data_IF_484669737663
#
_entry.id   IF_484669737663
#
_cell.length_a   1.000
_cell.length_b   1.000
_cell.length_c   1.000
_cell.angle_alpha   90.00
_cell.angle_beta   90.00
_cell.angle_gamma   90.00
#
_symmetry.space_group_name_H-M   'P 1'
#
loop_
_entity.id
_entity.type
_entity.pdbx_description
1 polymer ?
#
# COMPACT_ATOMS: atom_id res chain seq x y z
N UNK A 1 -10.57 21.32 14.48
CA UNK A 1 -9.36 21.84 13.79
C UNK A 1 -9.27 21.62 11.96
N UNK A 2 -10.03 22.49 11.45
CA UNK A 2 -10.45 23.15 9.86
C UNK A 2 -9.05 23.33 9.40
N UNK A 3 -8.62 22.10 8.71
CA UNK A 3 -7.88 22.26 7.59
C UNK A 3 -8.10 22.59 6.20
N UNK A 4 -7.89 24.26 6.56
CA UNK A 4 -8.14 25.08 5.14
C UNK A 4 -7.36 24.19 4.25
N UNK A 5 -8.02 23.56 2.96
CA UNK A 5 -7.72 22.84 1.79
C UNK A 5 -7.25 24.09 1.12
N UNK A 6 -5.90 24.30 0.96
CA UNK A 6 -5.23 24.91 0.54
C UNK A 6 -5.81 24.78 -1.40
N UNK A 7 -5.85 25.14 -2.44
CA UNK A 7 -5.59 24.89 -3.78
C UNK A 7 -4.92 24.42 -4.10
N UNK A 8 -4.74 23.46 -4.50
CA UNK A 8 -3.13 22.95 -5.65
C UNK A 8 -2.41 23.85 -6.21
N UNK A 9 -1.45 24.04 -6.46
CA UNK A 9 -0.59 25.40 -7.57
C UNK A 9 -0.34 24.02 -8.22
N UNK A 10 -0.23 25.36 -9.95
CA UNK A 10 -0.10 24.25 -10.70
C UNK A 10 1.33 23.47 -10.55
N UNK A 11 2.20 24.36 -9.69
CA UNK A 11 3.83 23.37 -9.79
C UNK A 11 3.87 22.54 -8.81
N UNK A 12 2.63 22.40 -8.14
CA UNK A 12 2.44 21.51 -7.26
C UNK A 12 2.55 19.92 -8.38
N UNK A 13 1.15 20.39 -9.16
CA UNK A 13 0.95 19.33 -9.94
C UNK A 13 2.00 19.06 -11.11
N UNK A 14 3.05 19.59 -11.54
CA UNK A 14 4.06 19.53 -12.09
C UNK A 14 5.19 18.81 -11.37
N UNK A 15 5.32 18.95 -10.33
CA UNK A 15 6.33 18.29 -8.62
C UNK A 15 5.71 16.74 -8.65
N UNK A 16 4.35 16.60 -8.64
CA UNK A 16 3.82 15.58 -8.62
C UNK A 16 3.99 14.75 -9.83
N UNK A 17 3.67 15.43 -10.80
CA UNK A 17 4.19 14.12 -12.00
C UNK A 17 5.46 14.03 -12.33
N UNK A 18 6.57 14.96 -12.37
CA UNK A 18 7.93 14.42 -12.19
C UNK A 18 8.13 13.33 -11.20
N UNK A 19 7.65 13.64 -9.63
CA UNK A 19 7.96 12.51 -9.27
C UNK A 19 7.64 11.41 -9.27
N UNK A 20 6.30 11.15 -9.70
CA UNK A 20 5.14 9.97 -10.22
C UNK A 20 5.87 9.08 -11.30
N UNK A 21 7.11 10.29 -12.17
CA UNK A 21 7.55 9.19 -13.63
C UNK A 21 8.61 8.88 -12.85
N UNK A 22 9.60 9.85 -12.02
CA UNK A 22 10.84 9.35 -11.44
C UNK A 22 10.55 7.78 -10.84
N UNK A 23 9.34 7.81 -9.66
CA UNK A 23 8.86 6.69 -9.26
C UNK A 23 8.66 5.28 -10.59
N UNK A 24 7.61 5.82 -11.31
CA UNK A 24 7.66 5.23 -12.24
C UNK A 24 8.55 4.03 -12.99
N UNK A 25 9.96 5.15 -13.35
CA UNK A 25 11.25 4.97 -14.23
C UNK A 25 11.80 3.86 -13.05
N UNK A 26 11.68 3.82 -11.89
CA UNK A 26 12.77 3.39 -10.89
C UNK A 26 12.26 1.75 -10.59
N UNK A 27 10.88 1.78 -10.87
CA UNK A 27 9.87 0.90 -10.40
C UNK A 27 9.41 -0.05 -11.45
N UNK A 28 9.75 0.53 -12.38
CA UNK A 28 8.41 -0.72 -14.15
C UNK A 28 10.34 -0.42 -14.70
N UNK A 29 10.34 -0.19 -14.41
CA UNK A 29 12.22 0.19 -15.61
C UNK A 29 12.94 -1.25 -15.44
N UNK A 30 13.00 -1.62 -16.64
CA UNK A 30 13.83 -2.91 -16.97
C UNK A 30 13.54 -3.95 -16.26
N UNK A 31 11.66 -4.07 -16.16
CA UNK A 31 11.43 -5.10 -15.10
C UNK A 31 12.49 -6.60 -15.41
N UNK A 32 12.87 -6.99 -16.22
CA UNK A 32 13.70 -8.47 -16.52
C UNK A 32 14.91 -8.69 -15.71
N UNK A 33 15.41 -7.79 -14.97
CA UNK A 33 16.50 -7.69 -14.54
C UNK A 33 16.17 -7.83 -13.00
N UNK A 34 15.28 -8.07 -12.32
CA UNK A 34 14.39 -7.63 -10.90
C UNK A 34 14.88 -9.22 -10.60
N UNK A 35 15.66 -8.91 -9.10
CA UNK A 35 15.15 -10.31 -7.85
C UNK A 35 14.38 -11.66 -8.23
N UNK A 36 14.91 -12.62 -8.92
CA UNK A 36 13.59 -13.21 -8.87
C UNK A 36 14.19 -14.54 -7.97
N UNK A 37 13.65 -15.41 -6.28
CA UNK A 37 14.63 -16.46 -5.97
C UNK A 37 12.90 -16.97 -5.81
N UNK A 38 13.83 -18.48 -4.91
CA UNK A 38 12.52 -19.29 -4.48
C UNK A 38 11.22 -18.77 -4.04
N UNK A 39 10.79 -18.20 -2.71
CA UNK A 39 9.55 -17.11 -2.89
C UNK A 39 8.81 -16.60 -3.95
N UNK A 40 9.60 -15.85 -4.42
CA UNK A 40 8.45 -15.20 -5.89
C UNK A 40 8.45 -16.37 -6.60
N UNK A 41 9.16 -17.30 -7.28
CA UNK A 41 8.45 -18.73 -7.63
C UNK A 41 7.23 -19.35 -6.90
N UNK A 42 7.45 -19.27 -5.34
CA UNK A 42 6.18 -20.23 -4.85
C UNK A 42 5.04 -19.06 -5.13
N UNK A 43 5.44 -18.00 -4.93
CA UNK A 43 4.12 -17.12 -4.84
C UNK A 43 3.09 -17.19 -6.33
N UNK A 44 4.45 -16.99 -7.17
CA UNK A 44 3.87 -16.97 -8.70
C UNK A 44 3.23 -18.06 -8.78
N UNK A 45 3.47 -19.59 -8.60
CA UNK A 45 3.20 -20.76 -8.49
C UNK A 45 1.96 -20.97 -8.39
N UNK A 46 1.33 -20.39 -6.83
CA UNK A 46 0.53 -20.39 -5.80
C UNK A 46 -1.00 -19.63 -6.78
N UNK A 47 -0.36 -18.64 -7.33
CA UNK A 47 -1.24 -17.48 -7.85
C UNK A 47 -1.47 -17.98 -9.42
N UNK A 48 -0.71 -18.61 -9.76
CA UNK A 48 -1.22 -19.59 -11.11
C UNK A 48 -2.43 -20.37 -11.29
N UNK A 49 -2.06 -21.68 -9.42
CA UNK A 49 -2.88 -22.76 -9.37
C UNK A 49 -3.97 -21.90 -8.77
N UNK A 50 -4.11 -20.93 -8.65
CA UNK A 50 -5.47 -20.14 -8.24
C UNK A 50 -6.20 -19.80 -9.45
N UNK A 51 -5.22 -18.93 -9.80
CA UNK A 51 -6.29 -18.65 -11.61
C UNK A 51 -6.65 -19.92 -12.41
N UNK A 52 -5.96 -21.22 -12.53
CA UNK A 52 -6.19 -22.42 -12.80
C UNK A 52 -7.47 -23.29 -12.64
N UNK A 53 -8.26 -22.87 -11.27
CA UNK A 53 -8.59 -23.18 -10.56
C UNK A 53 -8.26 -24.90 -9.98
N UNK A 54 -7.13 -25.06 -9.75
CA UNK A 54 -6.36 -26.17 -9.13
C UNK A 54 -6.43 -25.87 -7.62
N UNK A 55 -6.46 -24.93 -6.93
CA UNK A 55 -6.28 -24.62 -5.57
C UNK A 55 -7.01 -23.66 -5.14
N UNK A 56 -7.42 -23.51 -4.00
CA UNK A 56 -8.11 -22.50 -3.67
C UNK A 56 -7.30 -22.20 -2.02
N UNK A 57 -6.51 -21.14 -1.97
CA UNK A 57 -5.67 -20.95 -0.85
C UNK A 57 -6.05 -20.37 -0.04
N UNK A 58 -6.07 -21.17 1.11
CA UNK A 58 -6.58 -20.59 2.71
C UNK A 58 -5.13 -19.92 3.04
N UNK A 59 -4.18 -19.94 2.80
CA UNK A 59 -3.01 -19.77 3.51
C UNK A 59 -1.92 -19.06 2.26
N UNK A 60 -1.48 -17.97 2.82
CA UNK A 60 -0.15 -17.41 1.66
C UNK A 60 1.36 -18.33 1.98
N UNK A 61 2.13 -17.72 1.63
CA UNK A 61 3.42 -18.76 2.08
C UNK A 61 3.80 -18.37 3.16
N UNK A 62 4.61 -20.17 4.04
CA UNK A 62 5.46 -19.62 5.62
C UNK A 62 6.45 -18.86 5.32
N UNK A 63 6.70 -17.84 6.71
CA UNK A 63 7.41 -17.40 6.88
C UNK A 63 8.74 -18.38 7.66
N UNK A 64 9.98 -17.61 7.25
CA UNK A 64 11.09 -18.02 8.48
C UNK A 64 10.66 -18.27 9.54
N UNK A 65 9.68 -18.35 10.49
CA UNK A 65 8.93 -18.96 11.35
C UNK A 65 8.22 -19.51 11.53
N UNK A 66 8.25 -20.16 10.42
CA UNK A 66 7.34 -21.23 10.11
C UNK A 66 5.65 -20.84 10.54
N UNK A 67 5.23 -19.80 10.51
CA UNK A 67 4.21 -19.05 10.92
C UNK A 67 3.63 -19.22 8.89
N UNK A 68 2.40 -19.19 8.53
CA UNK A 68 2.14 -18.83 7.10
C UNK A 68 1.32 -17.70 7.15
N UNK A 69 1.45 -16.85 6.24
CA UNK A 69 1.17 -15.68 5.80
C UNK A 69 -0.40 -15.88 5.57
N UNK A 70 -1.42 -14.80 5.73
CA UNK A 70 -2.33 -14.80 5.43
C UNK A 70 -2.81 -14.55 3.63
N UNK A 71 -4.10 -15.07 2.94
CA UNK A 71 -3.83 -15.39 1.88
C UNK A 71 -4.22 -14.72 0.99
N UNK A 72 -4.21 -12.96 1.39
CA UNK A 72 -4.65 -11.91 0.53
C UNK A 72 -3.64 -11.64 -0.52
N UNK A 73 -2.61 -11.74 0.14
CA UNK A 73 -1.41 -11.32 -1.26
C UNK A 73 -1.61 -12.44 -2.52
N UNK A 74 -1.54 -13.79 -2.67
CA UNK A 74 -1.97 -14.63 -3.95
C UNK A 74 -3.20 -14.19 -4.01
N UNK A 75 -4.15 -14.06 -3.65
CA UNK A 75 -5.48 -13.14 -4.73
C UNK A 75 -5.12 -11.94 -5.10
N UNK A 76 -4.17 -11.35 -4.90
CA UNK A 76 -3.59 -10.08 -5.73
C UNK A 76 -3.05 -10.24 -6.58
N UNK A 77 -2.01 -11.42 -6.25
CA UNK A 77 -1.34 -11.59 -7.32
C UNK A 77 -1.62 -12.76 -8.55
N UNK A 78 -3.13 -13.22 -8.08
CA UNK A 78 -3.45 -13.62 -9.11
C UNK A 78 -4.34 -13.31 -10.40
N UNK A 79 -4.16 -11.60 -9.90
CA UNK A 79 -4.98 -10.31 -10.92
C UNK A 79 -4.03 -10.28 -11.92
N UNK A 80 -2.60 -9.95 -11.98
CA UNK A 80 -1.78 -10.07 -13.02
C UNK A 80 -1.68 -11.49 -13.71
N UNK A 81 -1.62 -12.42 -12.71
CA UNK A 81 -1.78 -13.81 -13.21
C UNK A 81 -2.68 -14.30 -14.75
N UNK A 82 -3.72 -13.80 -14.11
CA UNK A 82 -4.87 -13.89 -14.99
C UNK A 82 -4.76 -13.56 -16.21
N UNK A 83 -3.90 -12.25 -16.44
CA UNK A 83 -3.88 -11.66 -17.85
C UNK A 83 -3.09 -12.38 -18.47
N UNK A 84 -1.63 -12.90 -17.67
CA UNK A 84 -0.67 -13.27 -18.86
C UNK A 84 0.71 -13.96 -17.39
N UNK A 85 0.52 -15.25 -17.96
CA UNK A 85 1.57 -16.06 -17.30
C UNK A 85 3.03 -15.80 -17.16
N UNK A 86 3.19 -14.92 -17.34
CA UNK A 86 4.81 -14.24 -17.50
C UNK A 86 4.60 -13.57 -16.29
N UNK A 87 5.87 -13.92 -15.13
CA UNK A 87 6.41 -13.21 -14.21
C UNK A 87 6.40 -11.45 -13.95
N UNK A 88 6.69 -11.00 -15.14
CA UNK A 88 7.24 -9.95 -15.24
C UNK A 88 5.49 -9.05 -14.97
N UNK A 89 4.95 -9.57 -15.55
CA UNK A 89 3.34 -8.79 -15.27
C UNK A 89 3.19 -8.49 -13.87
N UNK A 90 3.45 -9.35 -13.35
CA UNK A 90 3.62 -9.41 -11.43
C UNK A 90 4.34 -8.82 -10.95
N UNK A 91 5.82 -8.57 -11.12
CA UNK A 91 6.96 -7.33 -11.12
C UNK A 91 6.38 -5.87 -11.53
N UNK A 92 5.45 -5.87 -12.85
CA UNK A 92 4.73 -4.44 -13.20
C UNK A 92 4.24 -3.68 -12.34
N UNK A 93 3.13 -5.01 -11.78
CA UNK A 93 1.86 -4.78 -11.00
C UNK A 93 2.26 -4.19 -10.03
N UNK A 94 3.58 -5.06 -8.68
CA UNK A 94 3.69 -4.41 -7.77
C UNK A 94 4.84 -3.22 -7.65
N UNK A 95 5.00 -2.37 -8.88
CA UNK A 95 6.02 -1.27 -9.01
C UNK A 95 4.96 -0.32 -9.31
N UNK A 96 3.15 -0.93 -9.93
CA UNK A 96 2.59 0.39 -10.30
C UNK A 96 1.70 0.19 -9.19
N UNK A 97 1.40 -0.37 -7.79
CA UNK A 97 0.96 -0.14 -6.76
C UNK A 97 2.06 0.81 -5.75
N UNK A 98 2.34 0.57 -6.20
CA UNK A 98 4.39 1.45 -5.55
C UNK A 98 4.26 2.71 -6.09
N UNK A 99 4.02 2.69 -7.27
CA UNK A 99 3.83 4.28 -7.79
C UNK A 99 2.88 5.19 -7.35
N UNK A 100 1.75 4.19 -6.91
CA UNK A 100 0.25 4.73 -6.10
C UNK A 100 0.71 5.17 -4.44
N UNK A 101 1.94 4.24 -3.77
CA UNK A 101 2.06 4.65 -2.76
C UNK A 101 2.81 6.07 -2.62
N UNK A 102 3.75 6.39 -3.79
CA UNK A 102 4.22 7.61 -3.83
C UNK A 102 3.15 8.37 -3.83
N UNK A 103 2.54 8.59 -4.54
CA UNK A 103 1.15 9.40 -4.65
C UNK A 103 0.32 9.78 -3.68
N UNK A 104 0.12 8.49 -2.98
CA UNK A 104 -0.65 8.60 -1.63
C UNK A 104 0.24 9.53 -0.64
N UNK A 105 1.63 8.98 -0.31
CA UNK A 105 2.30 9.67 0.64
C UNK A 105 2.82 10.86 0.24
N UNK A 106 2.35 11.57 -1.05
CA UNK A 106 2.68 12.93 -1.28
C UNK A 106 1.65 13.30 -0.76
N UNK A 107 0.54 12.93 -1.23
CA UNK A 107 -1.09 13.57 -1.03
C UNK A 107 -1.43 13.59 0.57
N UNK A 108 -0.76 12.55 1.33
CA UNK A 108 -0.97 12.70 2.35
C UNK A 108 0.08 14.11 3.22
N UNK A 109 0.70 14.17 2.93
CA UNK A 109 1.97 15.08 3.38
C UNK A 109 1.57 16.58 2.91
N UNK A 110 0.74 16.69 1.56
CA UNK A 110 0.42 17.62 0.88
C UNK A 110 -1.26 17.98 1.98
N UNK A 111 -1.71 16.94 2.62
CA UNK A 111 -2.98 17.16 3.25
C UNK A 111 -2.43 18.47 4.82
N UNK A 112 -1.79 17.59 5.22
CA UNK A 112 -1.56 17.81 6.72
C UNK A 112 -0.75 18.60 7.11
N UNK A 113 0.43 18.68 5.82
CA UNK A 113 1.65 20.20 5.64
C UNK A 113 1.92 20.72 4.91
N UNK A 114 2.91 21.92 4.68
CA UNK A 114 3.14 22.83 3.94
C UNK A 114 3.46 21.79 2.11
N UNK A 115 3.57 22.33 0.99
CA UNK A 115 3.53 21.87 -0.30
C UNK A 115 5.15 21.40 -0.42
N UNK A 116 6.03 22.25 0.33
CA UNK A 116 7.43 22.11 0.54
C UNK A 116 7.70 20.13 1.16
N UNK A 117 7.12 19.94 2.08
CA UNK A 117 7.22 18.99 2.70
C UNK A 117 6.59 17.87 1.84
N UNK A 118 5.35 17.86 0.93
CA UNK A 118 4.94 17.32 0.24
C UNK A 118 5.86 16.58 -0.99
N UNK A 119 6.68 17.68 -1.22
CA UNK A 119 7.30 17.17 -2.66
C UNK A 119 8.82 16.65 -2.01
N UNK A 120 9.28 16.68 -0.66
CA UNK A 120 10.58 16.29 -0.11
C UNK A 120 9.85 14.76 0.23
N UNK A 121 9.10 14.58 0.68
CA UNK A 121 8.50 13.49 0.86
C UNK A 121 7.80 12.44 -0.19
N UNK A 122 7.33 13.09 -0.99
CA UNK A 122 7.30 12.10 -2.52
C UNK A 122 9.13 11.49 -3.13
N UNK A 123 9.61 12.91 -3.05
CA UNK A 123 11.00 12.37 -3.81
C UNK A 123 11.73 11.76 -2.97
N UNK A 124 11.64 12.05 -1.94
CA UNK A 124 12.34 10.80 -0.85
C UNK A 124 11.86 9.06 -0.72
N UNK A 125 10.78 8.93 -1.36
CA UNK A 125 10.18 7.73 -1.35
C UNK A 125 9.75 7.21 -2.67
N UNK A 126 10.42 8.31 -3.69
CA UNK A 126 10.52 7.68 -4.93
C UNK A 126 11.56 7.21 -5.07
N UNK A 127 13.00 7.68 -4.82
CA UNK A 127 14.01 7.72 -4.59
C UNK A 127 14.68 6.70 -3.79
N UNK A 128 13.90 6.47 -2.94
CA UNK A 128 14.77 5.74 -1.81
C UNK A 128 15.05 4.01 -2.20
N UNK A 129 16.29 3.79 -1.80
CA UNK A 129 17.00 2.79 -2.41
C UNK A 129 16.00 1.18 -2.12
N UNK A 130 15.48 1.00 -0.94
CA UNK A 130 14.70 0.23 -0.40
C UNK A 130 13.07 0.31 -1.14
N UNK A 131 13.20 1.33 -1.07
CA UNK A 131 11.69 1.49 -1.28
C UNK A 131 11.98 0.77 -3.31
N UNK A 132 13.01 1.48 -3.95
CA UNK A 132 12.99 1.12 -5.07
C UNK A 132 13.36 -0.49 -5.72
N UNK A 133 14.04 -1.18 -4.50
CA UNK A 133 14.18 -2.69 -4.52
C UNK A 133 13.05 -3.64 -4.51
N UNK A 134 12.79 -3.22 -3.29
CA UNK A 134 11.16 -3.88 -2.75
C UNK A 134 9.91 -3.41 -3.36
N UNK A 135 9.74 -2.67 -4.35
CA UNK A 135 8.55 -2.14 -5.14
C UNK A 135 8.91 -3.43 -6.37
N UNK A 136 9.41 -3.87 -6.78
CA UNK A 136 10.04 -4.91 -7.89
C UNK A 136 9.55 -6.22 -7.61
N UNK A 137 9.80 -6.94 -6.44
CA UNK A 137 9.59 -8.55 -6.35
C UNK A 137 8.61 -8.91 -6.05
N UNK A 138 8.13 -10.01 -6.40
CA UNK A 138 6.77 -11.24 -6.19
C UNK A 138 6.59 -11.25 -4.92
N UNK A 139 6.84 -10.50 -4.20
CA UNK A 139 6.49 -10.94 -2.39
C UNK A 139 5.30 -10.67 -1.91
N UNK A 140 5.09 -10.97 -0.63
CA UNK A 140 3.67 -10.20 -0.25
C UNK A 140 3.77 -9.13 0.30
N UNK A 141 4.87 -8.73 0.84
CA UNK A 141 4.59 -7.27 2.00
C UNK A 141 5.39 -6.71 0.83
N UNK A 142 5.68 -6.53 -0.28
CA UNK A 142 5.72 -5.57 -1.22
C UNK A 142 4.74 -4.96 -1.90
N UNK A 143 3.33 -5.51 -1.99
CA UNK A 143 1.99 -4.81 -1.82
C UNK A 143 1.64 -3.98 -0.85
N UNK A 144 2.10 -4.38 0.40
CA UNK A 144 1.67 -3.62 1.61
C UNK A 144 1.24 -1.81 1.36
N UNK A 145 2.33 -1.29 0.80
CA UNK A 145 3.03 0.55 0.99
C UNK A 145 1.39 1.35 0.71
N UNK A 146 0.87 1.16 -0.22
CA UNK A 146 -0.21 1.87 -0.59
C UNK A 146 -1.27 1.76 0.25
N UNK A 147 -1.53 0.58 0.56
CA UNK A 147 -2.37 -0.16 2.02
C UNK A 147 -2.35 0.74 3.27
N UNK A 148 -1.00 0.48 3.67
CA UNK A 148 -0.71 1.39 4.42
C UNK A 148 -1.08 2.64 4.65
N UNK A 149 -0.50 3.49 3.98
CA UNK A 149 -0.65 4.51 4.01
C UNK A 149 -2.21 4.66 3.73
N UNK A 150 -2.92 4.26 2.73
CA UNK A 150 -4.17 4.39 3.03
C UNK A 150 -5.56 3.71 4.52
N UNK A 151 -5.04 3.02 5.37
CA UNK A 151 -5.40 2.72 6.76
C UNK A 151 -4.97 3.62 7.78
N UNK A 152 -3.58 4.20 7.56
CA UNK A 152 -3.64 5.06 8.32
C UNK A 152 -4.07 6.32 8.00
N UNK A 153 -4.22 6.58 6.81
CA UNK A 153 -4.66 7.62 6.49
C UNK A 153 -6.39 7.98 6.62
N UNK A 154 -7.13 6.44 6.41
CA UNK A 154 -8.61 6.65 6.70
C UNK A 154 -8.74 6.76 8.41
N UNK A 155 -7.76 6.39 9.00
CA UNK A 155 -7.96 6.18 10.51
C UNK A 155 -8.40 7.74 10.89
N UNK A 156 -7.00 8.47 10.31
CA UNK A 156 -7.09 10.13 10.79
C UNK A 156 -8.39 10.74 10.27
N UNK A 157 -8.75 10.27 8.99
CA UNK A 157 -9.75 10.92 8.27
C UNK A 157 -11.26 10.70 9.02
N UNK A 158 -11.07 9.61 9.82
CA UNK A 158 -12.31 8.71 10.39
C UNK A 158 -12.46 9.82 12.03
N UNK A 159 -10.88 9.85 12.76
CA UNK A 159 -11.37 9.85 14.48
C UNK A 159 -11.05 11.24 14.25
N UNK A 160 -10.07 11.70 13.57
CA UNK A 160 -9.57 13.05 13.58
C UNK A 160 -10.31 14.34 12.80
N UNK A 161 -10.90 13.87 11.92
CA UNK A 161 -11.49 15.00 11.07
C UNK A 161 -13.00 14.04 10.84
N UNK A 162 -13.22 13.36 11.81
CA UNK A 162 -14.96 12.99 11.84
C UNK A 162 -15.51 12.84 10.39
N UNK A 163 -14.89 12.28 9.82
CA UNK A 163 -15.51 11.81 7.94
C UNK A 163 -15.56 10.36 7.98
N UNK A 164 -17.46 10.15 8.28
CA UNK A 164 -17.97 9.29 8.59
C UNK A 164 -17.70 7.91 7.72
N UNK A 165 -17.29 8.15 6.32
CA UNK A 165 -17.54 7.44 4.85
C UNK A 165 -16.25 6.61 5.22
N UNK A 166 -15.14 7.46 5.73
CA UNK A 166 -13.57 6.95 5.91
C UNK A 166 -13.90 5.78 7.16
N UNK A 167 -14.42 5.84 8.22
CA UNK A 167 -14.83 5.30 8.98
C UNK A 167 -15.11 3.68 9.16
N UNK A 168 -15.87 3.70 7.62
CA UNK A 168 -16.66 2.95 6.90
C UNK A 168 -15.28 2.21 6.36
N UNK A 169 -14.67 2.83 5.01
CA UNK A 169 -13.52 2.24 4.81
C UNK A 169 -12.35 1.38 5.50
N UNK A 170 -12.11 2.39 6.91
CA UNK A 170 -11.01 1.86 7.40
C UNK A 170 -11.54 0.25 8.38
N UNK A 171 -12.19 -0.08 8.75
CA UNK A 171 -12.14 -1.30 9.06
C UNK A 171 -12.41 -2.53 8.14
N UNK A 172 -12.14 -2.26 6.67
CA UNK A 172 -12.41 -3.14 5.87
C UNK A 172 -11.07 -3.51 5.26
N UNK A 173 -10.45 -2.56 4.98
CA UNK A 173 -9.14 -1.93 5.01
C UNK A 173 -7.92 -2.74 5.08
N UNK A 174 -8.20 -2.10 6.47
CA UNK A 174 -7.42 -2.69 7.97
C UNK A 174 -6.83 -4.11 7.46
N UNK A 175 -8.59 -5.05 8.06
CA UNK A 175 -8.37 -5.92 7.60
C UNK A 175 -8.09 -7.33 6.62
N UNK A 176 -8.22 -6.34 5.61
CA UNK A 176 -7.35 -7.11 4.00
C UNK A 176 -5.80 -6.56 3.96
N UNK A 177 -5.42 -5.35 4.78
CA UNK A 177 -4.24 -5.38 4.94
C UNK A 177 -3.26 -6.45 5.69
N UNK A 178 -3.88 -6.65 6.78
CA UNK A 178 -3.55 -7.71 8.00
C UNK A 178 -3.74 -9.02 7.11
N UNK A 179 -4.54 -8.90 6.20
CA UNK A 179 -4.78 -10.26 5.63
C UNK A 179 -3.43 -10.46 4.57
N UNK A 180 -2.89 -9.72 3.75
CA UNK A 180 -1.72 -9.43 2.72
C UNK A 180 -0.39 -9.83 3.14
N UNK A 181 -0.23 -9.62 4.67
CA UNK A 181 0.95 -9.86 5.25
C UNK A 181 0.96 -9.60 7.27
N UNK A 182 1.09 -10.97 7.78
CA UNK A 182 0.83 -10.68 9.02
C UNK A 182 1.63 -9.42 9.72
N UNK A 183 2.70 -9.13 8.98
CA UNK A 183 3.74 -7.87 9.97
C UNK A 183 2.21 -6.55 9.56
N UNK A 184 2.09 -6.70 9.25
CA UNK A 184 0.54 -5.45 9.07
C UNK A 184 -0.33 -5.47 10.48
N UNK A 185 -0.49 -6.63 11.15
CA UNK A 185 -0.57 -6.78 12.49
C UNK A 185 -0.30 -5.35 13.35
N UNK A 186 0.78 -4.96 13.19
CA UNK A 186 1.22 -3.88 13.45
C UNK A 186 0.08 -1.77 13.36
N UNK A 187 -0.54 -2.23 12.25
CA UNK A 187 -1.94 -1.33 12.68
C UNK A 187 -2.64 -1.36 13.51
N UNK A 188 -2.90 -2.85 13.83
CA UNK A 188 -3.47 -2.41 14.82
C UNK A 188 -3.52 -1.45 16.02
N UNK A 189 -2.36 -1.95 17.05
CA UNK A 189 -2.47 -0.88 17.78
C UNK A 189 -2.34 0.48 17.54
N UNK A 190 -1.62 0.92 16.46
CA UNK A 190 -1.63 2.27 15.57
C UNK A 190 -3.09 2.88 15.45
N UNK A 191 -3.91 1.66 15.13
CA UNK A 191 -5.46 2.44 15.16
C UNK A 191 -6.25 2.68 16.16
N UNK A 192 -5.70 2.12 17.12
CA UNK A 192 -6.23 2.06 19.04
C UNK A 192 -5.63 2.95 19.69
N UNK A 193 -4.25 3.76 19.26
CA UNK A 193 -3.56 4.83 19.29
C UNK A 193 -4.35 6.25 18.55
N UNK A 194 -4.85 5.90 17.23
CA UNK A 194 -5.14 7.08 16.68
C UNK A 194 -6.80 7.27 17.32
N UNK A 195 -7.68 6.26 17.95
CA UNK A 195 -8.74 6.92 18.46
C UNK A 195 -8.78 6.62 19.58
N UNK A 196 -7.69 6.61 20.60
CA UNK A 196 -7.27 7.12 21.62
C UNK A 196 -7.17 8.54 21.94
N UNK A 197 -6.17 8.81 20.92
CA UNK A 197 -5.87 10.70 21.08
C UNK A 197 -6.83 11.59 20.32
N UNK A 198 -7.61 10.92 19.86
CA UNK A 198 -8.96 11.80 19.01
C UNK A 198 -10.31 10.62 20.00
N UNK A 199 -10.50 10.45 21.11
CA UNK A 199 -11.60 9.68 21.96
C UNK A 199 -12.61 10.89 21.86
N UNK A 200 -12.17 12.12 22.04
CA UNK A 200 -13.56 13.03 22.34
C UNK A 200 -14.52 13.60 20.98
N UNK A 201 -13.59 12.97 20.16
CA UNK A 201 -14.41 12.91 18.18
C UNK A 201 -15.12 11.71 18.50
N UNK A 202 -14.91 10.63 19.43
CA UNK A 202 -15.60 9.49 18.80
C UNK A 202 -16.90 9.39 19.96
N UNK A 203 -17.09 10.28 21.04
CA UNK A 203 -18.19 10.29 21.80
C UNK A 203 -19.14 10.70 20.90
N UNK A 204 -20.24 10.07 20.45
CA UNK A 204 -20.92 10.34 20.06
C UNK A 204 -22.28 10.46 21.02
N UNK A 205 -22.00 12.09 21.29
CA UNK A 205 -22.91 12.65 22.50
C UNK A 205 -24.54 12.66 21.27
N UNK A 206 -24.87 11.50 22.64
CA UNK A 206 -26.43 11.54 22.28
C UNK A 206 -27.47 12.61 22.70
N UNK A 207 -27.60 13.43 21.44
CA UNK A 207 -28.22 14.84 21.49
C UNK A 207 -30.17 13.96 20.70
#
# INVERSE_FOLDING_TARGET
>A
MKLCLIPIRRWEIAALLGILVLAAALRLGAPGITEFKRDEGNMAQRALDLVRGRDFPLLGLSSSVSIPNPPVSVYLFAFPFALDDNPLAATVFVGGLNVIAVGLAWGFARRYYRPSAAVVAGVLYAVGPWAAIYSRKIWAQDLLPPFIIAVVWTGILAFAEKKRWAGWVHWPLLAITIQIHYAAFILIPITLVTMVLWRENLRWRQV
#
